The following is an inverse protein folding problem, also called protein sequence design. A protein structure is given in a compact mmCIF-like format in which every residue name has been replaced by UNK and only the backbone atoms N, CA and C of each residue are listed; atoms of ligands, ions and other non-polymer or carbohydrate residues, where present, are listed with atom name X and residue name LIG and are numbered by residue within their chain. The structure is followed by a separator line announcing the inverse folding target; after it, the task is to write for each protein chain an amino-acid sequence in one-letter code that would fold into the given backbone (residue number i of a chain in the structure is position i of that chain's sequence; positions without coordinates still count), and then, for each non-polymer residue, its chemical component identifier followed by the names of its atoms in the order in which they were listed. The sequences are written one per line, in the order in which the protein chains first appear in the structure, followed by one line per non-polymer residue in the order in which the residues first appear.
data_IF_681500428135
#
_entry.id   IF_681500428135
#
_cell.length_a   1.000
_cell.length_b   1.000
_cell.length_c   1.000
_cell.angle_alpha   90.00
_cell.angle_beta   90.00
_cell.angle_gamma   90.00
#
_symmetry.space_group_name_H-M   'P 1'
#
loop_
_entity.id
_entity.type
_entity.pdbx_description
1 polymer ?
#
# COMPACT_ATOMS: atom_id res chain seq x y z
N UNK A 1 -5.55 -23.33 -13.73
CA UNK A 1 -5.47 -22.07 -14.58
C UNK A 1 -3.56 -21.98 -14.68
N UNK A 2 -2.76 -21.84 -15.28
CA UNK A 2 -1.09 -21.98 -15.42
C UNK A 2 -1.02 -21.12 -14.86
N UNK A 3 0.61 -21.15 -13.84
CA UNK A 3 0.77 -19.64 -13.04
C UNK A 3 1.33 -18.80 -13.60
N UNK A 4 1.42 -18.90 -15.08
CA UNK A 4 1.73 -17.33 -16.18
C UNK A 4 0.65 -16.75 -16.57
N UNK A 5 -0.34 -17.49 -16.67
CA UNK A 5 -1.89 -16.67 -16.88
C UNK A 5 -2.47 -15.95 -15.50
N UNK A 6 -1.90 -16.80 -14.30
CA UNK A 6 -2.25 -15.97 -13.45
C UNK A 6 -1.66 -14.66 -12.87
N UNK A 7 -0.09 -14.72 -13.14
CA UNK A 7 0.86 -13.73 -13.50
C UNK A 7 0.47 -12.43 -14.30
N UNK A 8 0.39 -12.89 -15.46
CA UNK A 8 -0.26 -12.25 -16.37
C UNK A 8 -1.31 -11.15 -16.43
N UNK A 9 -2.46 -12.03 -15.46
CA UNK A 9 -3.38 -11.49 -14.93
C UNK A 9 -3.61 -10.04 -14.28
N UNK A 10 -2.62 -10.74 -13.35
CA UNK A 10 -2.34 -9.82 -12.04
C UNK A 10 -1.59 -8.71 -12.31
N UNK A 11 -0.32 -8.52 -13.21
CA UNK A 11 0.33 -7.13 -14.18
C UNK A 11 -1.00 -6.44 -14.86
N UNK A 12 -1.63 -6.66 -15.49
CA UNK A 12 -2.62 -6.00 -16.46
C UNK A 12 -3.61 -5.85 -15.24
N UNK A 13 -4.21 -6.63 -14.26
CA UNK A 13 -4.52 -5.47 -13.16
C UNK A 13 -3.72 -4.06 -12.51
N UNK A 14 -2.62 -4.48 -12.27
CA UNK A 14 -2.06 -3.62 -11.43
C UNK A 14 -1.45 -2.30 -12.44
N UNK A 15 -1.26 -2.53 -13.79
CA UNK A 15 -0.72 -1.41 -14.96
C UNK A 15 -2.53 -0.63 -14.22
N UNK A 16 -3.70 -1.69 -14.71
CA UNK A 16 -4.79 -0.67 -14.99
C UNK A 16 -5.35 -0.01 -14.28
N UNK A 17 -4.80 -0.24 -12.43
CA UNK A 17 -5.19 0.88 -11.32
C UNK A 17 -4.25 1.63 -11.02
N UNK A 18 -3.00 1.40 -11.45
CA UNK A 18 -1.70 2.57 -10.86
C UNK A 18 -2.00 3.14 -12.13
N UNK A 19 -2.64 3.59 -13.82
CA UNK A 19 -3.47 4.08 -14.53
C UNK A 19 -4.24 4.66 -13.90
N UNK A 20 -5.52 4.26 -13.29
CA UNK A 20 -6.64 4.90 -12.56
C UNK A 20 -5.76 5.91 -11.42
N UNK A 21 -5.35 5.64 -11.04
CA UNK A 21 -4.12 6.57 -9.82
C UNK A 21 -3.03 7.62 -10.00
N UNK A 22 -2.89 7.41 -11.12
CA UNK A 22 -1.83 8.52 -11.87
C UNK A 22 -2.87 9.62 -12.17
N UNK A 23 -3.92 9.07 -12.99
CA UNK A 23 -5.12 10.24 -13.36
C UNK A 23 -5.13 10.70 -11.98
N UNK A 24 -5.98 9.97 -10.89
CA UNK A 24 -6.65 10.69 -9.94
C UNK A 24 -5.22 11.47 -9.42
N UNK A 25 -4.06 11.34 -8.87
CA UNK A 25 -3.01 12.52 -8.67
C UNK A 25 -3.58 13.86 -9.32
N UNK A 26 -3.59 13.76 -10.53
CA UNK A 26 -3.81 14.79 -11.32
C UNK A 26 -4.89 15.89 -10.83
N UNK A 27 -5.44 15.39 -9.86
CA UNK A 27 -6.71 16.35 -9.64
C UNK A 27 -6.90 16.59 -8.41
N UNK A 28 -7.15 17.84 -8.00
CA UNK A 28 -7.26 18.52 -6.76
C UNK A 28 -7.47 17.71 -5.64
N UNK A 29 -6.68 17.26 -4.28
CA UNK A 29 -7.39 16.65 -3.15
C UNK A 29 -8.42 16.61 -2.57
N UNK A 30 -9.13 18.04 -3.13
CA UNK A 30 -10.90 17.87 -2.67
C UNK A 30 -11.75 17.54 -3.35
N UNK A 31 -11.68 17.31 -4.88
CA UNK A 31 -12.27 16.54 -5.91
C UNK A 31 -13.08 15.62 -5.81
N UNK A 32 -14.36 15.10 -5.78
CA UNK A 32 -15.11 14.60 -5.94
C UNK A 32 -14.62 13.15 -6.99
N UNK A 33 -14.44 13.17 -8.07
CA UNK A 33 -13.24 12.81 -8.69
C UNK A 33 -12.47 12.02 -8.29
N UNK A 34 -11.56 12.43 -7.81
CA UNK A 34 -10.58 11.66 -7.66
C UNK A 34 -10.61 10.55 -6.33
N UNK A 35 -11.76 11.33 -5.43
CA UNK A 35 -12.04 9.91 -4.16
C UNK A 35 -12.78 8.63 -4.97
N UNK A 36 -13.38 9.13 -6.58
CA UNK A 36 -14.05 8.05 -6.94
C UNK A 36 -13.24 6.94 -7.63
N UNK A 37 -12.06 7.84 -7.98
CA UNK A 37 -11.33 7.25 -9.01
C UNK A 37 -10.31 6.36 -7.80
N UNK A 38 -9.85 6.81 -6.75
CA UNK A 38 -9.17 6.02 -6.07
C UNK A 38 -10.29 4.70 -5.60
N UNK A 39 -11.60 4.95 -5.07
CA UNK A 39 -12.61 3.97 -4.58
C UNK A 39 -12.38 3.11 -5.94
N UNK A 40 -12.24 3.39 -7.18
CA UNK A 40 -12.45 2.61 -7.91
C UNK A 40 -10.97 1.52 -8.00
N UNK A 41 -10.04 2.09 -7.99
CA UNK A 41 -8.93 1.33 -8.12
C UNK A 41 -8.90 0.48 -6.73
N UNK A 42 -9.51 0.85 -5.63
CA UNK A 42 -9.49 -0.06 -4.57
C UNK A 42 -10.33 -1.65 -4.44
N UNK A 43 -11.60 -1.05 -4.88
CA UNK A 43 -12.60 -1.96 -5.97
C UNK A 43 -11.78 -3.12 -6.44
N UNK A 44 -11.59 -2.35 -7.71
CA UNK A 44 -10.70 -3.63 -8.79
C UNK A 44 -9.79 -4.20 -8.11
N UNK A 45 -8.88 -3.64 -6.76
CA UNK A 45 -7.60 -4.57 -6.48
C UNK A 45 -8.58 -5.80 -5.55
N UNK A 46 -9.77 -5.68 -5.17
CA UNK A 46 -10.34 -6.28 -3.85
C UNK A 46 -11.43 -7.29 -4.36
N UNK A 47 -11.55 -7.17 -5.92
CA UNK A 47 -11.79 -8.05 -6.96
C UNK A 47 -11.05 -9.63 -7.22
N UNK A 48 -9.77 -9.32 -6.99
CA UNK A 48 -8.88 -10.52 -7.22
C UNK A 48 -8.51 -11.28 -6.12
N UNK A 49 -9.14 -11.04 -5.20
CA UNK A 49 -8.79 -10.78 -3.71
C UNK A 49 -7.39 -11.68 -3.29
N UNK A 50 -7.01 -12.78 -3.85
CA UNK A 50 -5.69 -13.29 -3.39
C UNK A 50 -4.47 -13.60 -4.42
N UNK A 51 -2.83 -13.91 -4.19
CA UNK A 51 -2.16 -13.89 -5.24
C UNK A 51 -1.19 -15.20 -4.49
N UNK A 52 -0.42 -16.13 -5.09
CA UNK A 52 0.36 -16.82 -4.62
C UNK A 52 1.77 -16.44 -4.56
N UNK A 53 2.35 -16.67 -3.32
CA UNK A 53 3.27 -16.48 -3.06
C UNK A 53 4.72 -16.31 -4.21
N UNK A 54 4.72 -16.96 -4.99
CA UNK A 54 5.85 -17.32 -5.86
C UNK A 54 5.59 -16.21 -7.27
N UNK A 55 4.00 -15.57 -7.26
CA UNK A 55 3.64 -14.84 -8.48
C UNK A 55 4.24 -13.08 -8.30
N UNK A 56 3.50 -12.92 -6.90
CA UNK A 56 4.02 -12.21 -6.01
C UNK A 56 5.47 -11.52 -6.18
N UNK A 57 6.58 -12.55 -5.59
CA UNK A 57 8.00 -12.34 -5.98
C UNK A 57 8.18 -11.95 -7.52
N UNK A 58 7.40 -12.52 -8.32
CA UNK A 58 8.22 -12.06 -9.58
C UNK A 58 7.40 -10.48 -9.92
N UNK A 59 6.28 -10.07 -9.65
CA UNK A 59 5.69 -8.65 -9.39
C UNK A 59 6.74 -7.97 -8.65
N UNK A 60 7.18 -8.21 -7.55
CA UNK A 60 7.86 -7.15 -6.67
C UNK A 60 9.03 -7.77 -6.61
N UNK A 61 9.75 -8.04 -7.98
CA UNK A 61 10.99 -8.45 -8.08
C UNK A 61 12.00 -8.72 -7.20
N UNK A 62 11.38 -9.80 -5.84
CA UNK A 62 12.02 -10.51 -4.89
C UNK A 62 12.19 -11.71 -5.39
N UNK A 63 12.97 -12.53 -4.27
CA UNK A 63 12.81 -14.18 -4.17
C UNK A 63 11.94 -14.60 -3.27
N UNK A 64 10.86 -15.52 -3.93
CA UNK A 64 9.80 -15.75 -2.96
C UNK A 64 10.33 -16.58 -1.63
N UNK A 65 10.85 -16.87 -0.97
CA UNK A 65 11.98 -17.21 0.24
C UNK A 65 11.65 -15.25 0.95
N UNK A 66 12.06 -14.35 0.35
CA UNK A 66 11.56 -13.09 0.83
C UNK A 66 10.47 -12.34 1.37
N UNK A 67 9.42 -13.01 -0.20
CA UNK A 67 8.20 -12.70 0.17
C UNK A 67 7.32 -13.54 1.45
N UNK A 68 8.10 -14.93 1.51
CA UNK A 68 7.26 -15.69 2.31
C UNK A 68 7.44 -14.78 3.53
N UNK A 69 8.89 -14.57 4.06
CA UNK A 69 9.50 -13.56 5.13
C UNK A 69 9.08 -12.50 5.68
N UNK A 70 9.04 -11.56 4.44
CA UNK A 70 7.44 -10.68 4.61
C UNK A 70 6.43 -10.71 5.14
N UNK A 71 5.36 -11.97 4.47
CA UNK A 71 4.26 -11.88 4.55
C UNK A 71 4.18 -12.68 6.36
N UNK A 72 5.58 -13.32 6.62
CA UNK A 72 5.38 -13.41 8.38
C UNK A 72 5.80 -12.33 9.20
N UNK A 73 6.62 -11.41 8.36
CA UNK A 73 7.09 -10.55 9.66
C UNK A 73 5.55 -9.24 9.47
N UNK A 74 4.50 -9.57 8.81
CA UNK A 74 2.87 -8.93 8.40
C UNK A 74 3.51 -7.79 7.64
N UNK A 75 4.56 -7.75 6.52
CA UNK A 75 4.07 -6.35 5.77
C UNK A 75 3.73 -6.73 4.31
N UNK A 76 3.19 -8.05 4.01
CA UNK A 76 2.62 -8.69 3.63
C UNK A 76 0.91 -9.23 4.07
N UNK A 77 -0.01 -8.85 3.78
CA UNK A 77 -1.51 -9.28 4.40
C UNK A 77 -1.46 -10.64 3.71
N UNK A 78 -1.91 -11.75 4.80
CA UNK A 78 -2.44 -12.42 4.53
C UNK A 78 -3.25 -13.15 4.52
N UNK A 79 -4.26 -13.77 3.22
CA UNK A 79 -5.35 -13.73 3.15
C UNK A 79 -5.63 -15.28 3.82
N UNK A 80 -5.03 -16.20 3.69
CA UNK A 80 -4.70 -17.56 3.63
C UNK A 80 -3.72 -18.64 4.17
N UNK A 81 -3.46 -18.95 4.78
CA UNK A 81 -1.87 -19.75 5.47
C UNK A 81 -2.02 -21.12 5.55
N UNK A 82 -3.31 -21.93 5.92
CA UNK A 82 -3.17 -22.82 5.23
C UNK A 82 -4.70 -23.35 4.53
N UNK A 83 -4.22 -24.51 4.22
CA UNK A 83 -3.16 -24.98 3.45
C UNK A 83 -1.92 -24.50 3.00
N UNK A 84 -2.11 -23.55 2.45
CA UNK A 84 -1.44 -23.24 1.55
C UNK A 84 -1.60 -21.35 1.75
N UNK A 85 -0.29 -20.71 1.58
CA UNK A 85 0.26 -19.34 1.75
C UNK A 85 -0.98 -18.70 0.81
N UNK A 86 -1.92 -17.95 0.50
CA UNK A 86 -2.03 -17.02 -0.38
C UNK A 86 -2.13 -15.47 0.49
N UNK A 87 -1.49 -14.56 -0.70
CA UNK A 87 -1.16 -13.24 0.19
C UNK A 87 -2.61 -12.00 -0.86
N UNK A 88 -2.78 -11.22 -0.06
CA UNK A 88 -4.30 -10.07 -0.04
C UNK A 88 -3.37 -8.96 -1.54
N UNK A 89 -3.85 -9.11 -2.51
CA UNK A 89 -3.84 -8.28 -3.34
C UNK A 89 -3.32 -6.86 -3.33
N UNK A 90 -4.31 -6.27 -2.74
CA UNK A 90 -4.25 -4.90 -2.36
C UNK A 90 -2.90 -4.56 -1.45
N UNK A 91 -2.40 -5.55 -0.53
CA UNK A 91 -1.33 -5.69 0.02
C UNK A 91 -0.08 -5.57 -0.81
N UNK A 92 -0.19 -6.57 -1.59
CA UNK A 92 0.87 -7.06 -2.63
C UNK A 92 1.15 -5.47 -3.94
N UNK A 93 0.33 -4.77 -4.23
CA UNK A 93 0.28 -3.65 -5.06
C UNK A 93 0.45 -2.62 -3.93
N UNK A 94 0.25 -2.03 -3.00
CA UNK A 94 0.90 -1.40 -1.97
C UNK A 94 2.45 -1.36 -1.91
N UNK A 95 2.75 -2.61 -1.69
CA UNK A 95 4.31 -3.03 -1.50
C UNK A 95 4.91 -2.51 -2.83
N UNK A 96 4.38 -3.00 -4.03
CA UNK A 96 4.77 -2.75 -5.30
C UNK A 96 5.22 -1.00 -5.77
N UNK A 97 4.28 -0.47 -5.50
CA UNK A 97 4.40 0.92 -5.35
C UNK A 97 5.56 1.43 -4.48
N UNK A 98 5.45 1.21 -3.06
CA UNK A 98 6.99 1.52 -2.52
C UNK A 98 8.15 1.32 -2.86
N UNK A 99 8.43 -0.36 -3.62
CA UNK A 99 9.24 -0.47 -4.18
C UNK A 99 10.07 -0.09 -5.44
N UNK A 100 8.66 0.70 -6.00
CA UNK A 100 8.91 1.27 -7.55
C UNK A 100 9.78 2.83 -7.12
N UNK A 101 8.91 3.45 -6.15
CA UNK A 101 9.40 4.40 -5.73
C UNK A 101 11.44 4.47 -5.08
N UNK A 102 11.16 3.60 -4.32
CA UNK A 102 12.38 3.18 -3.22
C UNK A 102 13.48 2.98 -4.19
N UNK A 103 13.28 1.89 -5.90
CA UNK A 103 14.54 1.64 -6.43
C UNK A 103 14.59 2.96 -7.34
N UNK A 104 13.56 3.72 -7.44
CA UNK A 104 13.98 4.68 -8.75
C UNK A 104 14.96 6.38 -7.89
N UNK A 105 14.60 5.95 -6.37
CA UNK A 105 15.58 6.55 -5.09
C UNK A 105 16.91 6.29 -6.09
N UNK A 106 16.71 5.00 -5.64
CA UNK A 106 18.37 4.37 -6.28
C UNK A 106 19.01 3.36 -4.93
N UNK A 107 17.69 2.38 -4.06
CA UNK A 107 17.65 2.51 -2.52
C UNK A 107 17.35 0.53 -3.37
N UNK A 108 18.62 -0.18 -3.21
CA UNK A 108 18.33 -1.37 -2.99
C UNK A 108 18.69 -2.70 -2.07
N UNK A 109 19.24 -1.89 -0.73
CA UNK A 109 19.46 -2.30 0.78
C UNK A 109 18.79 -2.48 1.73
N UNK A 110 18.23 -3.01 2.80
CA UNK A 110 17.55 -3.12 3.55
C UNK A 110 16.10 -2.45 3.54
N UNK A 111 15.65 -3.05 1.81
CA UNK A 111 14.60 -2.65 1.65
C UNK A 111 13.36 -3.32 2.52
N UNK A 112 13.16 -3.86 3.47
CA UNK A 112 12.23 -4.69 4.32
C UNK A 112 12.20 -2.70 5.53
N UNK A 113 13.02 -2.58 5.64
CA UNK A 113 13.02 -1.14 6.93
C UNK A 113 12.25 -0.01 6.63
N UNK A 114 12.74 0.21 4.99
CA UNK A 114 12.44 1.19 4.09
C UNK A 114 11.05 0.98 3.74
N UNK A 115 10.21 -0.10 2.92
CA UNK A 115 8.96 -0.52 3.10
C UNK A 115 7.71 -0.43 4.65
N UNK A 116 9.14 -0.83 5.45
CA UNK A 116 7.80 -0.56 6.62
C UNK A 116 7.66 0.76 7.06
N UNK A 117 9.19 2.23 6.82
CA UNK A 117 8.63 3.08 7.26
C UNK A 117 7.58 3.85 6.49
N UNK A 118 8.08 3.61 4.83
CA UNK A 118 6.88 4.49 3.68
C UNK A 118 5.22 4.07 3.93
N UNK A 119 5.47 2.50 4.44
CA UNK A 119 3.62 2.23 4.62
C UNK A 119 3.17 2.82 6.33
N UNK A 120 4.18 2.87 7.19
CA UNK A 120 3.37 3.58 8.17
C UNK A 120 3.60 5.12 8.01
N UNK A 121 4.35 5.68 7.44
CA UNK A 121 3.84 7.53 6.72
C UNK A 121 2.81 7.29 6.30
N UNK A 122 2.96 6.78 5.25
CA UNK A 122 0.97 6.62 4.31
C UNK A 122 0.06 6.35 5.32
N UNK A 123 0.29 5.60 5.93
CA UNK A 123 -1.00 5.07 6.77
C UNK A 123 -1.39 6.12 7.65
N UNK A 124 -0.03 6.80 8.21
CA UNK A 124 -0.45 8.18 9.24
C UNK A 124 -1.07 9.06 8.38
N UNK A 125 -0.63 9.15 7.18
CA UNK A 125 -1.18 10.64 6.35
C UNK A 125 -2.65 10.18 5.89
N UNK A 126 -3.08 9.16 5.73
CA UNK A 126 -4.25 8.49 5.35
C UNK A 126 -5.07 8.39 6.40
N UNK A 127 -4.79 8.84 7.41
CA UNK A 127 -5.19 9.74 9.41
C UNK A 127 -6.08 10.71 8.71
N UNK A 128 -7.40 10.75 8.24
CA UNK A 128 -8.36 12.13 8.16
C UNK A 128 -7.67 13.48 9.32
N UNK A 129 -7.57 13.00 10.60
CA UNK A 129 -7.12 13.80 11.58
C UNK A 129 -5.59 14.34 11.80
N UNK A 130 -4.41 13.67 10.82
CA UNK A 130 -3.40 13.95 10.59
C UNK A 130 -3.39 15.30 9.22
N UNK A 131 -3.96 14.65 8.28
CA UNK A 131 -4.47 15.72 7.21
C UNK A 131 -4.45 17.14 7.45
N UNK A 132 -5.46 17.23 8.43
CA UNK A 132 -6.01 18.30 9.23
C UNK A 132 -4.86 19.11 9.78
N UNK A 133 -4.14 18.37 10.70
CA UNK A 133 -2.97 18.92 11.12
C UNK A 133 -1.80 19.39 10.62
N UNK A 134 -1.74 18.99 9.49
CA UNK A 134 -0.61 18.97 8.64
C UNK A 134 -0.80 20.55 7.95
N UNK A 135 -1.96 20.20 7.60
CA UNK A 135 -3.02 21.43 6.88
C UNK A 135 -2.53 22.62 7.76
N UNK A 136 -3.03 22.20 8.77
CA UNK A 136 -2.80 23.26 9.90
C UNK A 136 -1.59 23.93 10.16
N UNK A 137 -0.48 23.10 10.07
CA UNK A 137 1.02 23.41 10.66
C UNK A 137 1.51 24.07 9.16
N UNK A 138 1.28 23.61 7.69
CA UNK A 138 1.12 24.94 6.83
C UNK A 138 0.85 25.78 6.86
N UNK A 139 -0.45 26.25 7.57
CA UNK A 139 -0.87 27.29 7.21
C UNK A 139 -0.61 28.46 8.86
N UNK A 140 0.64 27.70 9.60
CA UNK A 140 0.84 28.24 11.01
C UNK A 140 0.25 27.85 11.92
N UNK A 141 -0.81 27.38 12.19
CA UNK A 141 -1.43 27.69 13.34
C UNK A 141 -1.26 25.94 13.56
N UNK A 142 0.08 26.00 14.68
CA UNK A 142 -0.47 24.81 15.36
C UNK A 142 -1.27 24.48 16.83
N UNK A 143 -2.33 23.53 16.89
CA UNK A 143 -2.94 23.52 18.02
C UNK A 143 -2.39 22.23 18.33
N UNK A 144 -1.58 22.45 19.55
CA UNK A 144 -1.16 21.22 20.15
C UNK A 144 -2.12 20.73 21.28
N UNK A 145 -2.64 19.50 20.96
CA UNK A 145 -3.56 19.06 21.49
C UNK A 145 -2.69 18.07 22.49
N UNK A 146 -3.16 18.71 23.91
CA UNK A 146 -2.40 18.11 24.95
C UNK A 146 -3.66 17.13 25.39
N UNK A 147 -3.18 15.85 25.39
CA UNK A 147 -3.57 14.56 26.06
C UNK A 147 -3.84 14.99 27.49
N UNK A 148 -5.88 15.12 27.32
CA UNK A 148 -6.04 15.51 28.67
C UNK A 148 -5.93 14.35 30.05
N UNK A 149 -4.68 14.16 30.43
CA UNK A 149 -4.49 13.74 31.75
C UNK A 149 -5.57 13.47 32.27
N UNK A 150 -5.49 11.86 33.07
CA UNK A 150 -5.61 11.48 34.36
C UNK A 150 -6.66 12.42 35.19
N UNK A 151 -7.77 12.31 35.48
CA UNK A 151 -8.78 13.28 36.44
C UNK A 151 -9.13 12.15 37.72
N UNK A 152 -8.16 11.70 38.51
CA UNK A 152 -8.50 10.48 39.33
C UNK A 152 -9.75 11.57 40.60
N UNK A 153 -11.03 11.07 40.70
CA UNK A 153 -11.47 11.28 41.63
C UNK A 153 -12.98 9.95 41.80
#
# INVERSE_FOLDING_TARGET
MSVSTEEQRILNLFERVETIEEVAVTLPEGDDRRARLLALSRDALAEEATVRPVIAAKILGLSEKTVRAWADAGLLATRQRTPRLLLDVPSVHRVSHVLRELRQEGMERDLLEHVWHRLEDQALLDREDLGESISQLLHGDVVVLRSAGREDK
#
